data_IF_539503670671
#
_entry.id   IF_539503670671
#
_cell.length_a   1.000
_cell.length_b   1.000
_cell.length_c   1.000
_cell.angle_alpha   90.00
_cell.angle_beta   90.00
_cell.angle_gamma   90.00
#
_symmetry.space_group_name_H-M   'P 1'
#
loop_
_entity.id
_entity.type
_entity.pdbx_description
1 polymer ?
#
# COMPACT_ATOMS: atom_id res chain seq x y z
N UNK A 1 4.82 -18.87 54.61
CA UNK A 1 3.85 -18.27 54.27
C UNK A 1 4.10 -17.05 53.70
N UNK A 2 3.95 -17.45 52.07
CA UNK A 2 3.75 -16.50 50.78
C UNK A 2 2.44 -15.26 51.17
N UNK A 3 2.66 -14.31 50.76
CA UNK A 3 2.00 -13.21 50.74
C UNK A 3 1.87 -13.14 49.14
N UNK A 4 0.32 -13.58 49.13
CA UNK A 4 0.10 -13.71 47.42
C UNK A 4 -0.30 -11.70 48.02
N UNK A 5 0.41 -11.13 46.71
CA UNK A 5 0.17 -9.82 46.38
C UNK A 5 -1.57 -9.56 45.67
N UNK A 6 -2.39 -9.01 46.56
CA UNK A 6 -3.66 -8.69 45.68
C UNK A 6 -3.24 -8.12 44.29
N UNK A 7 -3.43 -8.92 43.56
CA UNK A 7 -3.73 -7.96 42.11
C UNK A 7 -4.40 -6.93 41.64
N UNK A 8 -3.89 -5.61 40.91
CA UNK A 8 -5.68 -4.78 40.86
C UNK A 8 -6.11 -5.01 40.34
N UNK A 9 -7.29 -4.28 40.99
CA UNK A 9 -8.57 -4.89 40.42
C UNK A 9 -8.68 -4.16 39.09
N UNK A 10 -8.14 -3.37 38.38
CA UNK A 10 -8.40 -2.94 37.15
C UNK A 10 -7.21 -2.96 36.48
N UNK A 11 -6.72 -4.60 36.40
CA UNK A 11 -6.39 -4.63 35.18
C UNK A 11 -6.86 -4.97 33.91
N UNK A 12 -6.50 -4.56 32.64
CA UNK A 12 -7.05 -5.61 31.22
C UNK A 12 -7.24 -6.86 31.38
N UNK A 13 -8.52 -7.34 30.92
CA UNK A 13 -8.33 -8.82 31.05
C UNK A 13 -8.04 -9.57 29.47
N UNK A 14 -6.86 -10.26 28.76
CA UNK A 14 -6.71 -10.35 28.10
C UNK A 14 -7.76 -12.06 26.99
N UNK A 15 -8.89 -11.17 26.16
CA UNK A 15 -9.83 -12.06 25.64
C UNK A 15 -9.34 -13.35 25.10
N UNK A 16 -10.47 -14.61 25.37
CA UNK A 16 -9.38 -15.92 25.13
C UNK A 16 -8.82 -15.88 23.30
N UNK A 17 -7.81 -15.88 23.06
CA UNK A 17 -7.20 -16.04 21.15
C UNK A 17 -8.49 -17.20 20.64
N UNK A 18 -9.28 -16.57 19.78
CA UNK A 18 -9.52 -17.51 19.05
C UNK A 18 -9.19 -17.96 17.83
N UNK A 19 -8.91 -18.98 17.52
CA UNK A 19 -8.39 -19.93 16.13
C UNK A 19 -9.24 -19.25 14.93
N UNK A 20 -8.03 -18.29 14.01
CA UNK A 20 -8.21 -18.16 12.82
C UNK A 20 -9.66 -18.69 11.73
N UNK A 21 -10.67 -17.70 11.41
CA UNK A 21 -10.39 -16.40 11.39
C UNK A 21 -11.29 -16.01 12.27
N UNK A 22 -11.33 -14.38 13.07
CA UNK A 22 -12.16 -13.98 14.10
C UNK A 22 -13.62 -14.11 13.79
N UNK A 23 -14.65 -14.35 14.68
CA UNK A 23 -16.04 -14.45 14.40
C UNK A 23 -16.84 -13.04 14.59
N UNK A 24 -16.98 -12.22 13.52
CA UNK A 24 -17.27 -10.71 13.93
C UNK A 24 -19.04 -10.51 15.02
N UNK A 25 -18.97 -9.95 15.57
CA UNK A 25 -20.23 -9.56 16.32
C UNK A 25 -21.27 -8.99 15.50
N UNK A 26 -20.74 -8.46 14.44
CA UNK A 26 -21.48 -7.19 13.81
C UNK A 26 -21.09 -7.05 12.09
N UNK A 27 -22.20 -6.80 11.75
CA UNK A 27 -21.47 -6.77 9.74
C UNK A 27 -20.34 -5.73 9.65
N UNK A 28 -20.75 -4.54 10.51
CA UNK A 28 -20.19 -3.73 10.61
C UNK A 28 -18.36 -3.45 10.73
N UNK A 29 -18.33 -4.87 11.48
CA UNK A 29 -17.23 -5.10 12.33
C UNK A 29 -15.98 -5.67 11.47
N UNK A 30 -16.91 -6.67 10.54
CA UNK A 30 -16.09 -7.12 8.83
C UNK A 30 -16.48 -6.53 8.45
N UNK A 31 -17.01 -5.05 8.00
CA UNK A 31 -16.81 -4.16 7.11
C UNK A 31 -15.32 -3.09 7.55
N UNK A 32 -15.22 -3.31 8.80
CA UNK A 32 -14.47 -2.29 8.99
C UNK A 32 -12.48 -3.20 9.01
N UNK A 33 -12.67 -4.76 9.70
CA UNK A 33 -11.66 -5.25 9.63
C UNK A 33 -10.61 -5.58 8.30
N UNK A 34 -12.10 -5.99 7.20
CA UNK A 34 -11.71 -5.68 5.35
C UNK A 34 -10.89 -4.39 5.28
N UNK A 35 -11.30 -3.36 5.48
CA UNK A 35 -10.70 -2.16 5.46
C UNK A 35 -9.59 -1.52 6.17
N UNK A 36 -9.04 -2.06 7.29
CA UNK A 36 -7.72 -2.06 7.58
C UNK A 36 -6.79 -3.00 7.56
N UNK A 37 -7.23 -4.66 6.80
CA UNK A 37 -6.74 -5.27 5.86
C UNK A 37 -6.36 -4.27 4.63
N UNK A 38 -7.49 -3.55 3.93
CA UNK A 38 -7.04 -2.77 2.88
C UNK A 38 -6.13 -1.93 2.57
N UNK A 39 -5.99 -1.55 3.96
CA UNK A 39 -4.57 -0.14 4.40
C UNK A 39 -3.24 -1.22 4.84
N UNK A 40 -3.93 -2.12 4.44
CA UNK A 40 -2.12 -3.09 5.79
C UNK A 40 -2.20 -2.81 6.83
N UNK A 41 -3.38 -2.25 8.31
CA UNK A 41 -3.17 -1.80 9.33
C UNK A 41 -2.35 -2.98 9.47
N UNK A 42 -1.96 -3.42 10.96
CA UNK A 42 -1.66 -4.79 11.93
C UNK A 42 -3.02 -4.32 12.74
N UNK A 43 -3.87 -5.03 13.19
CA UNK A 43 -5.03 -5.18 14.19
C UNK A 43 -5.47 -6.30 14.76
N UNK A 44 -5.76 -6.07 15.87
CA UNK A 44 -6.59 -7.32 16.26
C UNK A 44 -7.92 -6.91 16.74
N UNK A 45 -9.10 -8.34 16.89
CA UNK A 45 -9.92 -7.97 16.96
C UNK A 45 -10.42 -8.37 18.90
N UNK A 46 -11.11 -7.32 19.14
CA UNK A 46 -11.20 -7.48 21.17
C UNK A 46 -9.98 -8.20 21.68
N UNK A 47 -8.73 -7.83 21.53
CA UNK A 47 -7.99 -8.17 22.87
C UNK A 47 -7.95 -8.12 24.22
N UNK A 48 -8.59 -7.44 24.27
CA UNK A 48 -8.31 -7.07 25.59
C UNK A 48 -10.28 -6.59 26.03
N UNK A 49 -10.65 -7.11 27.20
CA UNK A 49 -11.54 -6.24 27.93
C UNK A 49 -11.36 -5.67 29.52
N UNK A 50 -11.60 -4.38 29.17
CA UNK A 50 -11.45 -3.83 30.50
C UNK A 50 -12.22 -3.69 31.46
N UNK A 51 -12.30 -4.44 32.91
CA UNK A 51 -13.15 -3.93 34.40
C UNK A 51 -13.73 -2.26 34.41
N UNK A 52 -14.82 -2.18 34.34
CA UNK A 52 -14.73 -0.67 34.58
C UNK A 52 -15.73 -0.02 36.15
N UNK A 53 -16.92 -1.62 36.41
CA UNK A 53 -17.11 -1.61 38.06
C UNK A 53 -17.30 -3.09 38.27
N UNK A 54 -16.76 -3.38 39.59
CA UNK A 54 -16.87 -4.34 40.41
C UNK A 54 -18.04 -4.43 41.24
N UNK A 55 -18.96 -5.35 41.40
CA UNK A 55 -19.87 -5.97 42.53
C UNK A 55 -19.41 -7.27 43.81
N UNK A 56 -18.78 -6.73 44.91
CA UNK A 56 -17.47 -7.93 45.54
C UNK A 56 -16.29 -7.69 44.97
N UNK A 57 -16.49 -9.66 44.43
CA UNK A 57 -15.51 -10.45 43.75
C UNK A 57 -15.76 -10.50 42.34
N UNK A 58 -17.34 -9.92 41.62
CA UNK A 58 -17.41 -10.09 40.41
C UNK A 58 -17.25 -8.82 39.52
N UNK A 59 -17.46 -8.93 38.22
CA UNK A 59 -16.85 -7.80 37.35
C UNK A 59 -18.71 -7.94 37.06
N UNK A 60 -19.16 -6.46 37.58
CA UNK A 60 -20.22 -5.84 37.19
C UNK A 60 -20.76 -5.10 35.73
N UNK A 61 -19.74 -4.64 34.81
CA UNK A 61 -19.38 -3.87 34.07
C UNK A 61 -17.70 -4.16 33.26
N UNK A 62 -18.16 -4.10 32.05
CA UNK A 62 -17.13 -4.32 31.40
C UNK A 62 -17.43 -3.36 29.89
N UNK A 63 -15.94 -3.04 29.01
CA UNK A 63 -16.18 -3.02 27.73
C UNK A 63 -15.16 -3.90 26.98
N UNK A 64 -15.35 -4.28 26.48
CA UNK A 64 -14.23 -4.56 25.09
C UNK A 64 -14.15 -3.70 23.80
N UNK A 65 -13.24 -3.14 23.43
CA UNK A 65 -13.36 -2.58 22.62
C UNK A 65 -12.91 -3.36 20.90
N UNK A 66 -13.98 -3.23 20.39
CA UNK A 66 -13.55 -4.00 18.78
C UNK A 66 -12.50 -4.00 18.24
N UNK A 67 -11.62 -2.88 18.04
CA UNK A 67 -10.23 -3.51 17.36
C UNK A 67 -8.90 -2.93 18.33
N UNK A 68 -8.12 -3.40 18.11
CA UNK A 68 -6.64 -2.72 18.63
C UNK A 68 -5.25 -2.72 17.33
N UNK A 69 -5.07 -0.95 17.48
CA UNK A 69 -4.65 -0.97 16.07
C UNK A 69 -2.48 -0.82 16.97
N UNK A 70 -2.10 -2.33 16.88
CA UNK A 70 -0.63 -2.04 17.56
C UNK A 70 0.19 -1.10 17.27
N UNK A 71 0.55 -0.93 16.04
CA UNK A 71 1.20 0.18 15.53
C UNK A 71 1.12 1.56 15.96
N UNK A 72 -0.28 2.02 16.54
CA UNK A 72 -0.46 3.55 17.07
C UNK A 72 -1.16 3.58 18.40
N UNK A 73 -0.78 2.11 19.05
CA UNK A 73 -1.19 1.62 20.23
C UNK A 73 -2.89 1.81 20.45
N UNK A 74 -3.42 2.05 19.44
CA UNK A 74 -4.82 2.61 19.93
C UNK A 74 -5.90 1.64 19.74
N UNK A 75 -7.21 1.68 20.55
CA UNK A 75 -8.09 0.82 20.90
C UNK A 75 -9.14 1.44 19.97
N UNK A 76 -9.59 0.89 19.52
CA UNK A 76 -11.31 1.18 18.48
C UNK A 76 -12.49 0.96 18.69
N UNK A 77 -13.13 1.72 18.89
CA UNK A 77 -14.73 1.61 19.65
C UNK A 77 -15.63 1.52 18.36
N UNK A 78 -16.11 0.59 17.60
CA UNK A 78 -17.56 1.25 16.00
C UNK A 78 -18.69 1.36 17.16
N UNK A 79 -19.65 2.60 16.54
CA UNK A 79 -20.78 2.70 17.18
C UNK A 79 -21.34 3.13 15.68
N UNK A 80 -22.71 2.65 15.78
CA UNK A 80 -24.04 2.68 15.26
C UNK A 80 -24.64 3.82 15.07
N UNK A 81 -25.93 3.89 13.94
CA UNK A 81 -26.53 5.10 14.27
C UNK A 81 -26.91 4.87 15.24
N UNK A 82 -27.71 4.63 15.94
CA UNK A 82 -29.37 4.60 17.04
C UNK A 82 -28.23 4.88 18.59
N UNK A 83 -28.89 7.03 18.65
CA UNK A 83 -28.30 7.12 19.61
C UNK A 83 -28.40 6.94 20.88
N UNK A 84 -29.45 6.15 21.15
CA UNK A 84 -29.46 5.64 22.91
C UNK A 84 -28.28 4.30 22.99
N UNK A 85 -27.67 3.68 21.99
CA UNK A 85 -26.39 3.07 22.05
C UNK A 85 -25.51 3.87 21.95
N UNK A 86 -25.20 4.84 20.99
CA UNK A 86 -23.93 5.53 21.32
C UNK A 86 -24.00 6.42 22.63
N UNK A 87 -25.01 6.81 23.44
CA UNK A 87 -24.61 7.37 24.76
C UNK A 87 -24.57 6.48 25.77
N UNK A 88 -24.33 4.85 25.80
CA UNK A 88 -24.14 4.27 26.86
C UNK A 88 -22.22 4.06 26.09
N UNK A 89 -22.17 3.94 24.80
CA UNK A 89 -20.67 3.51 24.61
C UNK A 89 -19.59 4.79 24.79
N UNK A 90 -20.34 6.16 25.05
CA UNK A 90 -19.36 7.10 25.44
C UNK A 90 -19.55 7.21 26.80
N UNK A 91 -20.50 6.44 27.65
CA UNK A 91 -20.41 6.95 29.28
C UNK A 91 -19.07 5.68 29.79
N UNK A 92 -18.95 4.48 29.03
CA UNK A 92 -17.98 3.57 28.99
C UNK A 92 -16.60 4.13 28.79
N UNK A 93 -16.63 4.91 27.62
CA UNK A 93 -15.32 5.07 27.26
C UNK A 93 -14.63 6.09 28.38
N UNK A 94 -15.50 7.32 28.56
CA UNK A 94 -15.37 8.03 29.50
C UNK A 94 -14.74 7.60 30.91
N UNK A 95 -15.57 6.70 31.24
CA UNK A 95 -14.98 5.43 32.09
C UNK A 95 -13.80 4.84 32.11
N UNK A 96 -13.48 4.09 30.73
CA UNK A 96 -11.54 3.91 30.63
C UNK A 96 -10.76 5.14 31.08
N UNK A 97 -11.24 5.87 30.33
CA UNK A 97 -10.10 7.06 30.98
C UNK A 97 -10.10 7.75 31.40
N UNK A 98 -10.74 7.21 32.59
CA UNK A 98 -11.03 7.93 34.33
C UNK A 98 -10.05 6.76 35.04
N UNK A 99 -10.54 5.07 34.91
CA UNK A 99 -9.80 4.08 35.19
C UNK A 99 -8.66 3.52 34.61
N UNK A 100 -8.20 3.83 33.39
CA UNK A 100 -7.17 3.67 32.74
C UNK A 100 -6.33 4.80 31.68
N UNK A 101 -6.32 5.97 32.78
CA UNK A 101 -5.44 7.17 31.43
C UNK A 101 -4.43 6.75 30.53
N UNK A 102 -3.56 5.61 30.37
CA UNK A 102 -2.78 5.70 29.98
C UNK A 102 -3.35 4.99 28.00
N UNK A 103 -4.43 4.05 28.54
CA UNK A 103 -5.08 3.84 27.39
C UNK A 103 -5.78 4.20 26.46
N UNK A 104 -5.07 4.88 25.06
CA UNK A 104 -5.37 5.26 23.68
C UNK A 104 -7.14 4.81 23.66
N UNK A 105 -8.11 5.27 23.30
CA UNK A 105 -9.03 4.75 23.18
C UNK A 105 -9.76 5.79 22.73
N UNK A 106 -11.07 5.40 21.34
CA UNK A 106 -11.47 6.28 20.50
C UNK A 106 -12.89 5.41 19.69
N UNK A 107 -14.19 6.38 20.33
CA UNK A 107 -14.80 5.82 19.62
C UNK A 107 -15.04 6.54 17.81
N UNK A 108 -15.64 5.22 16.68
CA UNK A 108 -15.21 5.93 15.86
C UNK A 108 -16.82 5.88 15.13
N UNK A 109 -16.99 6.70 14.89
CA UNK A 109 -18.79 6.46 13.96
C UNK A 109 -18.40 6.22 12.76
N UNK A 110 -19.24 5.72 11.60
CA UNK A 110 -19.01 5.26 10.33
C UNK A 110 -18.89 6.40 9.17
N UNK A 111 -19.30 7.52 9.97
CA UNK A 111 -18.94 9.17 8.96
C UNK A 111 -17.64 9.70 8.95
N UNK A 112 -17.20 9.07 10.41
CA UNK A 112 -15.93 9.92 10.43
C UNK A 112 -14.50 9.29 9.91
N UNK A 113 -14.89 7.90 9.50
CA UNK A 113 -14.12 7.35 8.64
C UNK A 113 -14.03 7.34 7.88
N UNK A 114 -14.24 8.02 6.37
CA UNK A 114 -14.55 8.30 5.55
C UNK A 114 -13.18 9.59 5.41
N UNK A 115 -13.48 10.25 6.23
CA UNK A 115 -12.45 11.69 6.84
C UNK A 115 -10.92 11.09 7.62
N UNK A 116 -10.78 10.08 8.48
CA UNK A 116 -10.20 9.37 8.79
C UNK A 116 -9.32 9.06 6.76
N UNK A 117 -10.08 8.09 6.50
CA UNK A 117 -9.21 7.68 5.30
C UNK A 117 -8.68 8.60 4.72
N UNK A 118 -9.51 9.88 3.89
CA UNK A 118 -9.22 10.70 3.68
C UNK A 118 -7.84 11.55 3.75
N UNK A 119 -7.69 11.62 5.26
CA UNK A 119 -6.86 12.74 5.97
C UNK A 119 -5.65 11.56 5.71
N UNK A 120 -5.10 10.35 5.48
CA UNK A 120 -3.95 9.32 5.71
C UNK A 120 -3.86 8.82 3.62
N UNK A 121 -5.01 9.68 2.85
CA UNK A 121 -4.75 9.86 1.48
C UNK A 121 -5.51 8.37 0.44
N UNK A 122 -6.53 7.86 1.89
CA UNK A 122 -7.12 6.42 1.46
C UNK A 122 -8.87 6.53 1.24
N UNK A 123 -9.19 7.75 1.48
CA UNK A 123 -10.84 8.02 1.40
C UNK A 123 -11.00 7.91 -0.32
N UNK A 124 -12.12 8.10 -0.39
CA UNK A 124 -12.80 7.91 -1.82
C UNK A 124 -12.78 9.40 -2.42
N UNK A 125 -12.28 9.49 -3.98
CA UNK A 125 -12.60 10.75 -4.38
C UNK A 125 -14.01 11.29 -4.98
N UNK A 126 -14.50 11.29 -4.16
CA UNK A 126 -15.89 12.16 -4.31
C UNK A 126 -15.53 13.49 -4.31
N UNK A 127 -15.54 14.13 -5.53
CA UNK A 127 -16.36 14.12 -6.06
C UNK A 127 -15.75 14.36 -7.76
N UNK A 128 -15.63 13.20 -8.33
CA UNK A 128 -15.09 13.48 -9.88
C UNK A 128 -15.52 12.88 -11.11
N UNK A 129 -16.61 11.54 -10.84
CA UNK A 129 -16.74 10.71 -12.32
C UNK A 129 -16.06 9.69 -12.53
N UNK A 130 -14.76 9.18 -11.64
CA UNK A 130 -14.53 8.13 -11.99
C UNK A 130 -13.94 7.03 -11.34
N UNK A 131 -14.39 5.76 -11.65
CA UNK A 131 -14.64 4.53 -11.06
C UNK A 131 -13.63 4.44 -9.80
N UNK A 132 -14.14 3.74 -8.98
CA UNK A 132 -13.90 3.37 -7.57
C UNK A 132 -12.51 2.41 -7.68
N UNK A 133 -11.90 2.14 -6.58
CA UNK A 133 -10.77 0.97 -6.57
C UNK A 133 -11.88 -0.09 -6.25
N UNK A 134 -11.69 -1.66 -6.95
CA UNK A 134 -12.73 -2.64 -6.70
C UNK A 134 -11.77 -3.33 -5.37
N UNK A 135 -10.18 -3.48 -5.22
CA UNK A 135 -9.37 -3.85 -4.69
C UNK A 135 -7.86 -3.90 -4.08
N UNK A 136 -7.47 -4.21 -3.48
CA UNK A 136 -5.73 -3.76 -3.39
C UNK A 136 -5.78 -4.91 -3.81
N UNK A 137 -4.65 -4.82 -4.54
CA UNK A 137 -3.60 -5.83 -5.38
C UNK A 137 -2.51 -6.02 -4.75
N UNK A 138 -1.56 -5.26 -4.37
CA UNK A 138 -0.48 -5.05 -3.68
C UNK A 138 -0.28 -4.20 -2.56
N UNK A 139 -0.58 -3.81 -1.47
CA UNK A 139 -0.41 -3.14 -0.71
C UNK A 139 0.99 -2.46 -0.38
N UNK A 140 0.84 -1.20 0.23
CA UNK A 140 2.26 -0.22 0.53
C UNK A 140 3.57 -1.17 0.75
N UNK A 141 3.32 -2.10 2.00
CA UNK A 141 3.86 -2.98 2.78
C UNK A 141 4.37 -3.58 1.79
N UNK A 142 3.42 -4.54 0.92
CA UNK A 142 4.24 -5.50 -0.03
C UNK A 142 5.46 -4.62 -1.09
N UNK A 143 4.91 -3.56 -1.79
CA UNK A 143 5.47 -2.86 -2.48
C UNK A 143 6.90 -2.26 -2.08
N UNK A 144 6.99 -1.95 -0.86
CA UNK A 144 7.98 -1.61 -0.37
C UNK A 144 9.04 -2.28 0.36
N UNK A 145 8.21 -3.48 0.72
CA UNK A 145 9.59 -4.80 -0.03
C UNK A 145 10.02 -5.26 -0.62
N UNK A 146 9.23 -5.26 -1.42
CA UNK A 146 9.92 -5.44 -3.18
C UNK A 146 10.58 -4.78 -3.88
N UNK A 147 11.04 -3.52 -3.42
CA UNK A 147 11.40 -2.34 -3.41
C UNK A 147 13.13 -2.61 -2.93
N UNK A 148 12.73 -2.60 -2.11
CA UNK A 148 14.54 -2.76 -1.09
C UNK A 148 14.97 -4.19 -1.41
N UNK A 149 14.17 -5.17 -1.63
CA UNK A 149 14.55 -6.78 -2.23
C UNK A 149 15.34 -6.47 -4.06
N UNK A 150 14.58 -5.82 -4.96
CA UNK A 150 14.84 -4.81 -6.00
C UNK A 150 16.35 -4.39 -6.05
N UNK A 151 16.30 -3.12 -5.09
CA UNK A 151 17.54 -2.46 -4.67
C UNK A 151 18.73 -3.52 -3.93
N UNK A 152 18.72 -4.34 -3.12
CA UNK A 152 19.86 -5.08 -2.60
C UNK A 152 20.31 -5.57 -4.20
N UNK A 153 19.24 -6.85 -5.46
CA UNK A 153 19.75 -7.13 -6.21
C UNK A 153 20.56 -6.24 -6.94
N UNK A 154 20.19 -5.38 -7.31
CA UNK A 154 20.80 -4.33 -7.71
C UNK A 154 22.16 -3.83 -7.39
N UNK A 155 22.18 -3.13 -6.56
CA UNK A 155 23.75 -3.30 -5.72
C UNK A 155 24.41 -4.10 -5.86
N UNK A 156 23.98 -5.87 -5.70
CA UNK A 156 25.04 -6.58 -5.62
C UNK A 156 25.39 -6.65 -7.28
N UNK A 157 25.01 -6.46 -8.30
CA UNK A 157 25.03 -7.04 -9.81
C UNK A 157 25.89 -5.94 -10.12
N UNK A 158 25.48 -5.00 -9.44
CA UNK A 158 26.39 -3.71 -10.33
C UNK A 158 27.99 -3.02 -9.21
N UNK A 159 27.98 -3.74 -8.17
CA UNK A 159 29.18 -3.55 -7.09
C UNK A 159 30.32 -3.03 -8.04
N UNK A 160 30.85 -2.30 -7.44
CA UNK A 160 32.05 -1.65 -8.03
C UNK A 160 31.88 -0.64 -9.27
N UNK A 161 30.46 -0.33 -9.89
CA UNK A 161 30.24 -0.01 -11.13
C UNK A 161 29.17 1.27 -10.65
N UNK A 162 29.03 2.14 -11.80
CA UNK A 162 28.05 3.10 -11.14
C UNK A 162 26.87 3.16 -12.49
N UNK A 163 26.05 2.37 -12.52
CA UNK A 163 24.71 1.88 -13.28
C UNK A 163 24.09 3.23 -13.78
N UNK A 164 23.59 3.99 -14.89
CA UNK A 164 22.48 4.85 -14.97
C UNK A 164 21.05 4.51 -15.20
N UNK A 165 20.74 4.58 -14.09
CA UNK A 165 18.97 4.85 -14.27
C UNK A 165 17.83 5.46 -15.03
N UNK A 166 17.41 4.73 -16.25
CA UNK A 166 16.64 5.46 -17.07
C UNK A 166 15.14 5.40 -16.64
N UNK A 167 14.47 5.94 -16.43
CA UNK A 167 13.11 6.21 -16.06
C UNK A 167 12.61 7.00 -17.30
N UNK A 168 11.03 5.70 -17.59
CA UNK A 168 9.83 6.45 -19.17
C UNK A 168 9.14 6.67 -18.05
N UNK A 169 9.10 8.42 -18.50
CA UNK A 169 7.62 9.16 -17.67
C UNK A 169 6.46 8.47 -18.28
N UNK A 170 5.53 8.36 -17.48
CA UNK A 170 5.28 9.49 -15.92
C UNK A 170 5.34 8.10 -14.72
N UNK A 171 4.63 7.16 -15.07
CA UNK A 171 4.00 6.22 -13.88
C UNK A 171 5.37 5.69 -13.34
N UNK A 172 6.48 5.64 -13.20
CA UNK A 172 7.54 4.69 -12.94
C UNK A 172 8.19 6.02 -11.66
N UNK A 173 7.83 6.86 -11.66
CA UNK A 173 8.23 8.06 -11.12
C UNK A 173 8.71 7.72 -9.69
N UNK A 174 7.26 7.44 -8.73
CA UNK A 174 7.11 6.54 -7.32
C UNK A 174 7.96 5.76 -7.15
N UNK A 175 8.02 4.27 -7.90
CA UNK A 175 9.05 3.24 -8.03
C UNK A 175 10.42 3.59 -7.77
N UNK A 176 10.78 4.36 -9.19
CA UNK A 176 12.14 4.90 -9.60
C UNK A 176 12.61 5.94 -8.00
N UNK A 177 11.87 6.31 -7.36
CA UNK A 177 12.50 7.27 -6.60
C UNK A 177 12.77 6.70 -5.03
N UNK A 178 11.73 5.37 -4.68
CA UNK A 178 12.07 4.37 -3.83
C UNK A 178 12.94 3.24 -3.94
N UNK A 179 13.40 2.73 -5.21
CA UNK A 179 14.40 1.78 -5.31
C UNK A 179 15.53 2.78 -5.69
N UNK A 180 15.75 3.54 -5.65
CA UNK A 180 17.37 4.32 -5.79
C UNK A 180 17.32 4.49 -4.33
N UNK A 181 16.71 4.86 -3.17
CA UNK A 181 17.31 5.23 -2.06
C UNK A 181 17.77 4.05 -1.16
N UNK A 182 17.45 2.35 -1.94
CA UNK A 182 17.49 0.98 -1.70
C UNK A 182 18.71 0.88 -2.26
N UNK A 183 19.31 1.48 -3.55
CA UNK A 183 20.45 1.42 -3.65
C UNK A 183 21.71 1.59 -2.80
N UNK A 184 22.90 0.75 -2.95
CA UNK A 184 23.78 1.45 -2.43
C UNK A 184 24.99 1.13 -2.81
N UNK A 185 25.11 1.68 -3.78
CA UNK A 185 25.85 2.55 -4.78
C UNK A 185 25.92 3.99 -5.58
N UNK A 186 27.19 4.49 -5.92
CA UNK A 186 26.40 5.35 -6.70
C UNK A 186 25.67 5.24 -8.28
N UNK A 187 24.68 5.68 -8.40
CA UNK A 187 24.02 5.58 -9.49
C UNK A 187 24.21 6.92 -10.51
N UNK A 188 23.65 7.23 -11.28
CA UNK A 188 23.49 8.38 -11.95
C UNK A 188 21.70 8.19 -12.44
N UNK A 189 20.90 8.94 -12.79
CA UNK A 189 19.51 9.13 -13.15
C UNK A 189 19.22 10.36 -14.28
N UNK A 190 18.04 9.94 -14.94
CA UNK A 190 17.73 10.57 -16.38
C UNK A 190 16.20 10.24 -16.01
N UNK A 191 15.62 10.62 -17.43
CA UNK A 191 14.18 10.42 -17.60
C UNK A 191 14.31 10.43 -19.26
N UNK A 192 13.66 9.91 -19.65
CA UNK A 192 13.27 9.66 -21.19
C UNK A 192 11.44 9.90 -21.03
N UNK A 193 10.78 10.86 -22.16
CA UNK A 193 8.83 10.52 -22.24
C UNK A 193 8.99 10.38 -23.40
N UNK A 194 7.65 8.96 -24.06
CA UNK A 194 7.57 8.54 -25.50
C UNK A 194 6.02 9.18 -25.42
N UNK A 195 5.58 9.30 -26.16
CA UNK A 195 4.07 9.02 -27.63
C UNK A 195 3.97 8.49 -28.40
N UNK A 196 2.41 7.61 -28.03
CA UNK A 196 2.15 6.75 -29.14
C UNK A 196 0.93 7.60 -30.17
N UNK A 197 1.64 7.32 -31.14
CA UNK A 197 0.79 8.22 -32.28
C UNK A 197 -0.40 6.92 -32.94
N UNK A 198 -1.85 7.25 -33.08
CA UNK A 198 -2.77 6.81 -33.21
C UNK A 198 -3.30 7.21 -34.92
N UNK A 199 -3.16 7.31 -36.35
CA UNK A 199 -3.63 8.47 -36.95
C UNK A 199 -3.10 7.52 -38.67
N UNK A 200 -3.68 7.61 -39.80
CA UNK A 200 -3.48 7.35 -41.03
C UNK A 200 -2.62 6.31 -41.50
N UNK A 201 -1.43 6.95 -41.17
CA UNK A 201 0.08 6.67 -41.82
C UNK A 201 0.79 5.64 -40.67
N UNK A 202 0.30 4.89 -39.94
CA UNK A 202 1.07 4.10 -39.15
C UNK A 202 0.60 4.08 -37.80
N UNK A 203 0.62 2.88 -37.15
CA UNK A 203 0.98 2.92 -35.19
C UNK A 203 2.02 2.99 -35.15
N UNK A 204 2.76 3.95 -34.12
CA UNK A 204 4.38 4.03 -33.80
C UNK A 204 4.98 4.71 -32.61
N UNK A 205 5.67 4.46 -31.68
CA UNK A 205 5.92 4.88 -31.08
C UNK A 205 7.26 5.92 -31.06
N UNK A 206 7.22 6.95 -30.36
CA UNK A 206 8.29 8.16 -31.00
C UNK A 206 8.73 8.77 -29.36
N UNK A 207 9.95 8.78 -29.07
CA UNK A 207 10.73 9.24 -28.29
C UNK A 207 10.22 11.38 -28.39
N UNK A 208 9.82 11.71 -27.26
CA UNK A 208 9.50 12.69 -27.17
C UNK A 208 10.26 14.03 -26.28
N UNK A 209 11.06 13.22 -25.44
CA UNK A 209 12.16 13.89 -24.91
C UNK A 209 13.25 12.79 -24.34
N UNK A 210 14.47 12.77 -24.96
CA UNK A 210 15.62 11.80 -24.86
C UNK A 210 16.63 11.80 -23.40
N UNK A 211 17.34 11.35 -23.71
CA UNK A 211 18.25 11.64 -22.73
C UNK A 211 18.99 12.78 -22.56
N UNK A 212 19.23 13.44 -21.26
CA UNK A 212 20.50 14.47 -21.00
C UNK A 212 21.76 13.89 -21.00
N UNK A 213 22.34 12.59 -20.31
CA UNK A 213 23.32 11.85 -20.11
C UNK A 213 23.71 11.04 -21.46
N UNK A 214 25.05 11.15 -21.38
CA UNK A 214 25.95 9.71 -22.98
C UNK A 214 25.81 8.88 -22.16
N UNK A 215 25.51 8.28 -22.52
CA UNK A 215 25.68 6.31 -22.44
C UNK A 215 27.00 5.84 -22.83
N UNK A 216 27.58 6.25 -23.33
CA UNK A 216 28.95 5.69 -23.83
C UNK A 216 29.39 4.73 -22.60
N UNK A 217 29.57 2.88 -22.86
CA UNK A 217 30.26 2.92 -21.39
C UNK A 217 29.91 3.10 -20.97
N UNK A 218 28.07 3.08 -20.38
CA UNK A 218 27.48 2.66 -19.25
C UNK A 218 26.68 1.72 -19.54
N UNK A 219 26.68 1.25 -18.15
CA UNK A 219 25.39 0.44 -17.88
C UNK A 219 24.48 0.77 -17.84
N UNK A 220 22.96 0.56 -18.12
CA UNK A 220 21.95 1.12 -17.90
C UNK A 220 20.53 0.20 -17.58
N UNK A 221 20.24 0.54 -16.62
CA UNK A 221 18.90 -0.04 -16.10
C UNK A 221 17.60 1.14 -16.71
N UNK A 222 17.29 0.50 -16.74
CA UNK A 222 15.57 0.73 -17.49
C UNK A 222 14.80 0.57 -16.72
N UNK A 223 14.24 1.35 -15.93
CA UNK A 223 12.80 1.36 -14.55
C UNK A 223 11.90 1.71 -15.30
N UNK A 224 10.98 0.85 -15.22
CA UNK A 224 9.61 1.01 -15.67
C UNK A 224 8.64 0.38 -14.19
N UNK A 225 7.53 1.03 -14.71
CA UNK A 225 6.44 0.63 -14.01
C UNK A 225 5.45 -0.34 -13.99
N UNK A 226 5.55 -0.63 -15.22
CA UNK A 226 4.43 -1.84 -15.59
C UNK A 226 5.05 -2.27 -17.17
N UNK A 227 5.37 -3.65 -17.30
CA UNK A 227 5.77 -3.94 -18.44
C UNK A 227 4.38 -5.05 -19.13
N UNK A 228 3.76 -4.73 -20.49
CA UNK A 228 2.80 -5.04 -20.83
C UNK A 228 3.03 -6.25 -21.93
N UNK A 229 2.81 -5.34 -23.48
CA UNK A 229 3.29 -6.58 -24.49
C UNK A 229 4.51 -6.52 -24.94
N UNK A 230 5.27 -5.58 -23.89
CA UNK A 230 6.85 -5.56 -24.62
C UNK A 230 7.54 -4.73 -25.75
N UNK A 231 6.79 -4.17 -26.34
CA UNK A 231 7.13 -3.43 -27.36
C UNK A 231 7.83 -2.24 -27.57
N UNK A 232 6.92 -1.39 -26.37
CA UNK A 232 7.91 -0.18 -25.73
C UNK A 232 8.87 -0.45 -25.21
N UNK A 233 8.98 -1.57 -24.42
CA UNK A 233 10.44 -1.95 -24.01
C UNK A 233 11.46 -2.57 -24.77
N UNK A 234 11.30 -3.03 -25.95
CA UNK A 234 11.73 -3.46 -27.37
C UNK A 234 12.52 -1.99 -27.67
N UNK A 235 11.81 -1.58 -27.84
CA UNK A 235 11.74 -0.39 -28.59
C UNK A 235 13.03 0.53 -27.89
N UNK A 236 13.01 1.27 -26.90
CA UNK A 236 13.55 1.99 -25.50
C UNK A 236 15.48 0.87 -25.39
N UNK A 237 15.22 -0.33 -25.28
CA UNK A 237 16.11 -1.37 -24.94
C UNK A 237 16.94 -0.65 -26.24
N UNK A 238 15.94 -0.90 -27.52
CA UNK A 238 17.58 -1.02 -28.74
C UNK A 238 17.65 0.63 -28.86
N UNK A 239 17.15 1.67 -28.87
CA UNK A 239 17.32 2.84 -28.48
C UNK A 239 18.49 3.35 -27.56
N UNK A 240 18.51 2.66 -26.38
CA UNK A 240 19.53 2.90 -25.41
C UNK A 240 20.96 1.95 -25.94
N UNK A 241 20.58 1.15 -26.29
CA UNK A 241 22.10 0.34 -26.74
C UNK A 241 22.61 1.23 -28.27
N UNK A 242 21.60 2.12 -29.09
CA UNK A 242 22.42 2.36 -30.14
C UNK A 242 23.05 3.72 -30.04
N UNK A 243 22.91 4.10 -28.66
CA UNK A 243 23.54 5.45 -27.63
C UNK A 243 24.63 4.81 -27.17
N UNK A 244 25.13 3.86 -27.40
CA UNK A 244 26.60 3.56 -27.26
C UNK A 244 26.30 2.24 -25.72
N UNK A 245 25.34 2.24 -25.02
CA UNK A 245 25.06 1.68 -23.56
C UNK A 245 25.39 0.55 -23.63
N UNK A 246 26.76 0.11 -22.85
CA UNK A 246 27.58 -1.02 -22.45
C UNK A 246 26.79 -2.15 -22.20
N UNK A 247 25.65 -2.06 -21.46
CA UNK A 247 24.22 -3.01 -21.43
C UNK A 247 23.24 -2.34 -20.70
N UNK A 248 22.22 -3.04 -21.39
CA UNK A 248 20.96 -2.56 -21.47
C UNK A 248 19.99 -3.57 -20.05
N UNK A 249 19.87 -3.61 -18.98
CA UNK A 249 19.15 -4.29 -17.94
C UNK A 249 17.84 -3.80 -17.93
N UNK A 250 16.73 -4.72 -17.27
CA UNK A 250 15.83 -3.82 -17.04
C UNK A 250 15.07 -4.02 -15.62
N UNK A 251 14.77 -3.35 -15.07
CA UNK A 251 13.67 -3.43 -13.48
C UNK A 251 12.50 -2.66 -13.73
N UNK A 252 11.28 -3.62 -13.68
CA UNK A 252 10.27 -3.43 -13.71
C UNK A 252 9.15 -3.52 -12.11
N UNK A 253 8.63 -3.03 -11.87
CA UNK A 253 7.68 -3.00 -10.54
C UNK A 253 6.61 -4.23 -11.12
N UNK A 254 6.04 -4.23 -12.13
CA UNK A 254 4.84 -4.73 -12.36
C UNK A 254 4.95 -5.97 -13.62
N UNK A 255 5.02 -6.82 -13.74
CA UNK A 255 4.93 -8.06 -15.41
C UNK A 255 3.58 -7.97 -15.69
N UNK A 256 3.12 -7.79 -16.63
CA UNK A 256 2.09 -8.62 -17.14
C UNK A 256 2.16 -9.59 -18.23
N UNK A 257 2.96 -10.66 -17.60
CA UNK A 257 3.15 -11.84 -18.38
C UNK A 257 2.19 -12.39 -19.53
N UNK A 258 1.14 -12.59 -19.14
CA UNK A 258 0.12 -12.81 -19.85
C UNK A 258 -0.23 -12.07 -21.01
N UNK A 259 -0.13 -11.20 -20.91
CA UNK A 259 -0.02 -9.98 -22.06
C UNK A 259 1.09 -9.92 -23.45
N UNK A 260 2.29 -10.65 -23.19
CA UNK A 260 3.22 -10.49 -23.91
C UNK A 260 3.39 -10.89 -25.22
N UNK A 261 3.85 -10.19 -26.31
CA UNK A 261 3.88 -10.30 -27.39
C UNK A 261 5.35 -10.15 -28.22
N UNK A 262 6.01 -9.32 -27.42
CA UNK A 262 7.38 -9.25 -27.88
C UNK A 262 8.27 -10.01 -26.36
N UNK A 263 9.10 -11.32 -26.63
CA UNK A 263 10.21 -11.44 -25.65
C UNK A 263 11.13 -10.55 -25.62
N UNK A 264 11.13 -10.25 -24.38
CA UNK A 264 12.19 -9.09 -23.98
C UNK A 264 12.83 -9.75 -22.93
N UNK A 265 14.20 -9.75 -22.61
CA UNK A 265 14.95 -10.15 -20.99
C UNK A 265 14.46 -9.22 -20.17
N UNK A 266 13.50 -9.61 -19.17
CA UNK A 266 13.68 -8.61 -17.92
C UNK A 266 14.41 -9.19 -16.58
N UNK A 267 15.36 -8.57 -16.25
CA UNK A 267 16.32 -9.09 -14.98
C UNK A 267 15.84 -8.66 -13.73
N UNK A 268 15.05 -7.87 -13.30
CA UNK A 268 14.69 -7.62 -12.05
C UNK A 268 12.85 -7.68 -12.26
N UNK A 269 12.10 -8.29 -11.79
CA UNK A 269 10.91 -8.46 -11.47
C UNK A 269 10.51 -8.03 -10.56
N UNK A 270 9.55 -6.72 -9.89
CA UNK A 270 8.83 -6.75 -8.75
C UNK A 270 8.03 -7.87 -8.82
N UNK A 271 6.69 -7.75 -9.45
CA UNK A 271 5.45 -8.67 -9.41
C UNK A 271 4.94 -9.20 -10.73
N UNK A 272 4.81 -10.26 -10.75
CA UNK A 272 4.20 -10.52 -12.02
C UNK A 272 2.25 -10.51 -11.33
N UNK A 273 2.03 -9.88 -12.29
CA UNK A 273 0.73 -9.61 -12.32
C UNK A 273 -0.68 -10.22 -13.16
N UNK A 274 -1.89 -10.10 -12.77
CA UNK A 274 -2.59 -10.68 -13.88
C UNK A 274 -3.08 -9.60 -14.61
N UNK A 275 -3.67 -9.87 -15.92
CA UNK A 275 -4.67 -8.71 -16.92
C UNK A 275 -5.60 -8.13 -16.08
N UNK A 276 -4.90 -7.40 -15.05
CA UNK A 276 -6.09 -6.29 -14.31
C UNK A 276 -5.78 -4.81 -14.96
N UNK A 277 -6.96 -3.62 -14.96
CA UNK A 277 -6.30 -2.70 -14.93
C UNK A 277 -6.16 -2.24 -13.89
N UNK A 278 -4.87 -1.45 -13.32
CA UNK A 278 -4.26 -1.44 -12.14
C UNK A 278 -3.64 0.35 -12.20
N UNK A 279 -3.94 0.91 -11.15
CA UNK A 279 -3.67 2.50 -10.28
C UNK A 279 -2.62 2.54 -9.24
N UNK A 280 -2.42 3.60 -8.57
CA UNK A 280 -1.56 3.59 -7.91
C UNK A 280 -0.17 3.39 -7.69
N UNK A 281 0.24 4.33 -6.65
CA UNK A 281 1.98 3.87 -6.79
C UNK A 281 2.48 4.36 -8.14
N UNK A 282 2.16 5.83 -8.38
CA UNK A 282 2.55 6.27 -9.79
C UNK A 282 1.82 5.92 -10.94
N UNK A 283 1.16 5.08 -11.50
CA UNK A 283 0.21 4.29 -12.21
C UNK A 283 -1.13 5.35 -12.07
N UNK A 284 -1.85 5.17 -13.32
CA UNK A 284 -3.11 6.36 -13.33
C UNK A 284 -4.18 6.00 -14.22
N UNK A 285 -5.10 6.37 -13.76
CA UNK A 285 -6.43 6.34 -14.96
C UNK A 285 -6.72 7.93 -14.97
N UNK A 286 -6.35 8.42 -16.29
CA UNK A 286 -6.96 9.59 -16.54
C UNK A 286 -6.07 10.68 -15.85
N UNK A 287 -5.22 10.56 -15.10
CA UNK A 287 -3.85 11.38 -14.45
C UNK A 287 -4.57 11.40 -13.12
N UNK A 288 -5.32 10.49 -12.47
CA UNK A 288 -5.72 10.60 -11.27
C UNK A 288 -4.83 9.07 -10.56
N UNK A 289 -4.95 8.94 -9.39
CA UNK A 289 -4.51 7.60 -8.33
C UNK A 289 -3.08 7.36 -8.28
N UNK A 290 -2.30 8.23 -9.24
CA UNK A 290 -0.71 7.77 -8.96
C UNK A 290 -0.53 8.36 -7.74
N UNK A 291 -0.69 8.98 -7.00
CA UNK A 291 -0.95 9.46 -5.32
C UNK A 291 -1.11 8.22 -4.53
N UNK A 292 -1.93 7.26 -4.87
CA UNK A 292 -2.27 6.12 -3.70
C UNK A 292 -0.89 5.10 -3.16
N UNK A 293 -0.80 4.96 -2.27
CA UNK A 293 0.39 4.33 -1.98
C UNK A 293 0.75 2.92 -1.82
N UNK A 294 -0.04 2.17 -2.46
CA UNK A 294 -0.71 0.83 -2.99
C UNK A 294 -0.92 0.71 -4.28
N UNK A 295 -0.87 -0.87 -5.13
CA UNK A 295 -1.40 -1.18 -6.41
C UNK A 295 -2.65 -1.60 -5.84
N UNK A 296 -3.36 -0.95 -6.36
CA UNK A 296 -5.22 -1.18 -6.70
C UNK A 296 -5.63 -1.34 -7.88
N UNK A 297 -7.04 -2.64 -8.20
CA UNK A 297 -7.49 -3.02 -9.08
C UNK A 297 -8.40 -1.61 -9.50
N UNK A 298 -8.61 -1.14 -10.65
CA UNK A 298 -9.79 -0.34 -10.83
C UNK A 298 -11.24 -1.20 -11.44
N UNK A 299 -11.83 -0.18 -10.78
CA UNK A 299 -13.34 -1.08 -10.92
C UNK A 299 -13.90 -0.67 -12.14
N UNK A 300 -14.15 -2.05 -12.93
CA UNK A 300 -15.02 -1.61 -14.04
C UNK A 300 -15.92 -0.78 -14.19
N UNK A 301 -16.03 0.55 -15.25
CA UNK A 301 -17.29 0.85 -15.59
C UNK A 301 -18.77 0.30 -16.30
N UNK A 302 -19.74 0.34 -15.18
CA UNK A 302 -20.83 -0.36 -15.69
C UNK A 302 -21.25 -1.84 -15.13
N UNK A 303 -21.59 -2.08 -13.95
CA UNK A 303 -21.26 -3.62 -13.49
C UNK A 303 -22.31 -3.43 -11.93
#
# INVERSE_FOLDING_TARGET
MTHQEAKPRFEPVPTAASDSPPRFAHPSEKEFAQILDFYGLRWAYEPYSFPLRWDGDSIAEMLTPDFYLPDLDLYLELTTMKQSLVTQKNRKIRRIREIYPDINIRLLYRKDFHRLLAKFGFGPLIESGVPGINRVLLSDHQVQQKVEELGKMLSADYAQRQPVLVGVQRGMVCFMADLMRKITLPVMMDFMSISHYGGADGDGLRITKDLDIELDGHDVVLVEDIVDTGMTLNYLMSHLRSKGAASVEVCTLLDKRARRIVDVSIKYVGFEVPDEFLVGYGLDYLEKYRNLPFIGVLKPEGG
#
